data_IF_683372219766
#
_entry.id   IF_683372219766
#
_cell.length_a   1.000
_cell.length_b   1.000
_cell.length_c   1.000
_cell.angle_alpha   90.00
_cell.angle_beta   90.00
_cell.angle_gamma   90.00
#
_symmetry.space_group_name_H-M   'P 1'
#
loop_
_entity.id
_entity.type
_entity.pdbx_description
1 polymer ?
#
# COMPACT_ATOMS: atom_id res chain seq x y z
N UNK A 1 -1.50 2.47 -4.36
CA UNK A 1 -2.05 1.30 -3.93
C UNK A 1 -3.44 1.04 -4.16
N UNK A 2 -4.09 0.11 -4.86
CA UNK A 2 -5.75 0.14 -4.80
C UNK A 2 -6.13 -1.52 -4.63
N UNK A 3 -7.13 -1.61 -3.35
CA UNK A 3 -7.79 -2.74 -3.39
C UNK A 3 -8.98 -2.88 -3.39
N UNK A 4 -9.36 -3.72 -4.39
CA UNK A 4 -10.80 -3.69 -4.69
C UNK A 4 -11.07 -5.22 -3.48
N UNK A 5 -11.79 -4.82 -2.97
CA UNK A 5 -12.65 -5.79 -1.94
C UNK A 5 -13.91 -5.96 -1.73
N UNK A 6 -14.64 -7.06 -0.98
CA UNK A 6 -15.82 -7.37 -0.77
C UNK A 6 -15.84 -7.39 0.99
N UNK A 7 -16.57 -7.27 1.77
CA UNK A 7 -17.29 -6.64 2.97
C UNK A 7 -17.20 -8.28 3.61
N UNK A 8 -17.54 -9.33 3.07
CA UNK A 8 -17.64 -10.47 3.24
C UNK A 8 -16.40 -11.20 3.69
N UNK A 9 -15.32 -10.95 2.63
CA UNK A 9 -14.10 -11.97 2.05
C UNK A 9 -13.22 -12.37 3.57
N UNK A 10 -12.97 -13.25 3.96
CA UNK A 10 -12.08 -13.43 5.27
C UNK A 10 -11.04 -12.54 4.97
N UNK A 11 -10.21 -13.28 3.75
CA UNK A 11 -8.60 -12.74 3.22
C UNK A 11 -8.66 -11.23 3.34
N UNK A 12 -9.51 -10.49 2.38
CA UNK A 12 -9.61 -9.24 2.99
C UNK A 12 -10.09 -8.86 4.37
N UNK A 13 -10.82 -9.08 5.14
CA UNK A 13 -10.59 -8.44 6.29
C UNK A 13 -9.38 -8.60 7.21
N UNK A 14 -8.70 -9.86 6.86
CA UNK A 14 -6.95 -10.27 7.01
C UNK A 14 -6.00 -9.42 6.45
N UNK A 15 -5.86 -8.66 5.34
CA UNK A 15 -5.57 -8.05 4.86
C UNK A 15 -4.98 -6.17 4.93
N UNK A 16 -6.73 -6.15 5.12
CA UNK A 16 -6.88 -4.87 5.75
C UNK A 16 -6.06 -4.03 6.59
N UNK A 17 -5.45 -4.85 8.27
CA UNK A 17 -4.79 -4.06 9.22
C UNK A 17 -3.33 -4.15 8.45
N UNK A 18 -2.96 -4.95 7.54
CA UNK A 18 -2.00 -4.68 6.58
C UNK A 18 -1.13 -3.36 5.53
N UNK A 19 -2.36 -3.32 5.34
CA UNK A 19 -2.33 -2.35 4.38
C UNK A 19 -2.60 -0.72 5.09
N UNK A 20 -3.18 -0.62 6.48
CA UNK A 20 -2.91 0.29 7.00
C UNK A 20 -1.52 0.79 7.80
N UNK A 21 -0.86 -0.45 7.88
CA UNK A 21 0.33 -0.83 8.33
C UNK A 21 1.41 -0.38 7.07
N UNK A 22 1.33 -0.51 6.28
CA UNK A 22 1.77 0.25 4.72
C UNK A 22 1.58 1.39 4.92
N UNK A 23 0.01 1.84 4.77
CA UNK A 23 -0.32 3.57 4.78
C UNK A 23 0.63 4.20 6.01
N UNK A 24 0.81 3.71 6.82
CA UNK A 24 1.08 4.21 8.22
C UNK A 24 3.12 4.47 7.46
N UNK A 25 3.49 3.65 7.35
CA UNK A 25 5.37 3.71 7.10
C UNK A 25 4.83 4.45 6.15
N UNK A 26 4.36 5.10 5.30
CA UNK A 26 4.32 6.46 4.47
C UNK A 26 3.42 7.62 4.59
N UNK A 27 3.01 7.49 5.78
CA UNK A 27 1.95 8.72 6.57
C UNK A 27 2.79 9.99 5.93
N UNK A 28 3.69 10.71 5.78
CA UNK A 28 4.87 11.60 5.56
C UNK A 28 5.00 11.49 4.02
N UNK A 29 4.57 10.67 3.56
CA UNK A 29 4.72 10.70 2.12
C UNK A 29 3.67 11.07 1.17
N UNK A 30 3.89 12.28 0.85
CA UNK A 30 2.53 12.16 0.09
C UNK A 30 2.42 12.12 -1.65
N UNK A 31 2.84 11.04 -2.38
CA UNK A 31 3.45 10.63 -3.39
C UNK A 31 2.76 9.24 -3.44
N UNK A 32 2.79 8.55 -2.01
CA UNK A 32 2.50 7.16 -1.99
C UNK A 32 1.10 7.41 -0.99
N UNK A 33 -0.20 6.96 -2.07
CA UNK A 33 -1.53 6.30 -1.38
C UNK A 33 -1.98 5.38 -1.77
N UNK A 34 -2.24 4.34 -0.62
CA UNK A 34 -2.90 3.54 -0.28
C UNK A 34 -4.71 3.52 0.24
N UNK A 35 -5.11 2.91 -0.66
CA UNK A 35 -7.01 3.00 -1.61
C UNK A 35 -7.55 1.84 -1.35
N UNK A 36 -8.83 1.83 -0.72
CA UNK A 36 -9.56 0.59 -1.41
C UNK A 36 -10.88 0.93 -1.98
N UNK A 37 -11.98 -0.02 -2.75
CA UNK A 37 -12.79 0.02 -3.40
C UNK A 37 -13.35 -1.12 -2.90
N UNK A 38 -14.66 -0.97 -2.59
CA UNK A 38 -15.92 -2.15 -2.39
C UNK A 38 -16.34 -2.34 -3.61
N UNK A 39 -16.24 -3.59 -4.01
CA UNK A 39 -16.26 -3.75 -5.75
C UNK A 39 -17.79 -4.51 -6.17
N UNK A 40 -18.42 -5.01 -4.52
CA UNK A 40 -19.63 -5.31 -4.23
C UNK A 40 -20.43 -4.33 -4.64
N UNK A 41 -20.74 -3.56 -4.58
CA UNK A 41 -21.27 -1.90 -4.21
C UNK A 41 -20.81 -0.73 -5.46
N UNK A 42 -19.67 -0.97 -5.73
CA UNK A 42 -19.44 0.18 -7.23
C UNK A 42 -19.08 0.01 -8.30
N UNK A 43 -19.14 -0.13 -9.12
CA UNK A 43 -18.71 -0.54 -10.51
C UNK A 43 -17.26 -0.32 -10.80
N UNK A 44 -16.73 -1.46 -11.19
CA UNK A 44 -14.96 -1.24 -11.80
C UNK A 44 -14.81 -1.45 -13.15
N UNK A 45 -14.28 -0.46 -13.57
CA UNK A 45 -13.62 -0.29 -15.00
C UNK A 45 -13.09 -1.73 -15.53
N UNK A 46 -13.75 -2.42 -16.24
CA UNK A 46 -13.25 -3.50 -16.13
C UNK A 46 -12.39 -4.06 -17.59
N UNK A 47 -12.31 -2.34 -17.88
CA UNK A 47 -11.46 -1.97 -19.49
C UNK A 47 -9.80 -2.10 -18.90
N UNK A 48 -10.09 -1.62 -17.48
CA UNK A 48 -8.43 -0.75 -16.88
C UNK A 48 -8.44 -2.27 -15.65
N UNK A 49 -9.32 -2.82 -15.24
CA UNK A 49 -9.01 -3.47 -13.78
C UNK A 49 -9.42 -5.27 -14.14
N UNK A 50 -9.07 -5.99 -13.68
CA UNK A 50 -9.55 -7.73 -14.36
C UNK A 50 -9.52 -8.28 -12.42
N UNK A 51 -11.05 -8.19 -12.17
CA UNK A 51 -11.33 -7.99 -10.76
C UNK A 51 -12.05 -9.12 -10.89
N UNK A 52 -11.08 -10.88 -10.91
CA UNK A 52 -12.00 -11.88 -10.96
C UNK A 52 -12.15 -12.54 -9.25
N UNK A 53 -11.73 -11.87 -8.34
CA UNK A 53 -11.69 -12.13 -7.01
C UNK A 53 -11.69 -11.31 -5.85
N UNK A 54 -11.40 -11.43 -4.85
CA UNK A 54 -11.25 -11.14 -3.23
C UNK A 54 -10.08 -11.49 -2.58
N UNK A 55 -9.22 -10.83 -2.10
CA UNK A 55 -9.04 -9.09 -2.71
C UNK A 55 -8.21 -9.26 -4.13
N UNK A 56 -8.41 -8.03 -4.86
CA UNK A 56 -7.30 -8.07 -5.95
C UNK A 56 -6.67 -6.45 -5.79
N UNK A 57 -5.43 -6.69 -5.85
CA UNK A 57 -4.91 -5.81 -5.68
C UNK A 57 -3.64 -4.95 -6.68
N UNK A 58 -3.99 -3.53 -7.24
CA UNK A 58 -3.61 -3.19 -8.35
C UNK A 58 -2.05 -2.39 -7.59
N UNK A 59 -1.27 -1.91 -8.19
CA UNK A 59 -0.13 -0.73 -8.18
C UNK A 59 -0.06 0.29 -9.18
N UNK A 60 -0.57 1.38 -8.97
CA UNK A 60 -0.51 2.58 -9.73
C UNK A 60 0.85 3.46 -9.56
N UNK A 61 1.85 3.35 -10.62
CA UNK A 61 2.91 4.54 -10.58
C UNK A 61 2.34 6.44 -10.74
N UNK A 62 2.62 7.17 -10.45
CA UNK A 62 2.77 8.60 -11.14
C UNK A 62 2.89 8.92 -12.33
N UNK A 63 3.56 8.27 -13.06
CA UNK A 63 3.93 7.79 -14.64
C UNK A 63 2.55 7.40 -15.15
N UNK A 64 1.86 6.44 -14.29
CA UNK A 64 0.55 5.83 -15.31
C UNK A 64 0.54 4.54 -14.89
N UNK A 65 1.48 3.97 -15.16
CA UNK A 65 1.65 2.21 -14.71
C UNK A 65 0.88 1.92 -14.28
N UNK A 66 0.03 0.81 -14.90
CA UNK A 66 -0.84 -0.33 -13.78
C UNK A 66 -0.42 -1.73 -13.67
N UNK A 67 -0.07 -2.13 -12.73
CA UNK A 67 0.56 -3.12 -12.39
C UNK A 67 -0.67 -3.94 -11.14
N UNK A 68 -0.70 -5.15 -11.72
CA UNK A 68 -1.72 -6.48 -11.05
C UNK A 68 -0.29 -6.86 -9.99
N UNK A 69 -0.57 -6.85 -8.63
CA UNK A 69 0.62 -7.54 -7.68
C UNK A 69 -0.24 -8.64 -7.51
N UNK A 70 0.36 -10.12 -7.50
CA UNK A 70 0.40 -10.92 -7.35
C UNK A 70 1.18 -11.45 -5.94
N UNK A 71 2.04 -10.31 -5.54
CA UNK A 71 3.10 -11.02 -4.53
C UNK A 71 2.29 -11.97 -3.24
N UNK A 72 3.25 -12.12 -2.27
CA UNK A 72 3.14 -12.06 -0.71
C UNK A 72 2.50 -10.99 -0.09
N UNK A 73 0.79 -11.01 0.50
CA UNK A 73 0.06 -10.54 1.20
C UNK A 73 0.67 -9.47 2.61
N UNK A 74 2.04 -9.59 2.72
CA UNK A 74 2.63 -9.24 3.90
C UNK A 74 3.24 -7.78 3.89
N UNK A 75 3.51 -6.83 5.03
CA UNK A 75 3.72 -5.56 4.88
C UNK A 75 4.89 -5.72 4.66
N UNK A 76 6.22 -5.84 4.58
CA UNK A 76 7.55 -6.39 4.05
C UNK A 76 7.46 -6.46 2.41
N UNK A 77 6.95 -7.29 1.59
CA UNK A 77 6.52 -8.18 0.23
C UNK A 77 6.07 -6.86 -0.39
N UNK A 78 5.02 -5.96 -0.04
CA UNK A 78 4.68 -4.65 -0.20
C UNK A 78 5.04 -3.38 -0.63
N UNK A 79 6.19 -3.18 0.82
CA UNK A 79 7.12 -2.48 1.01
C UNK A 79 8.40 -2.57 -0.21
N UNK A 80 8.32 -3.69 -0.58
CA UNK A 80 9.82 -4.08 -1.24
C UNK A 80 9.23 -3.68 -2.57
N UNK A 81 8.15 -4.41 -2.79
CA UNK A 81 7.42 -3.56 -4.00
C UNK A 81 7.32 -2.05 -4.61
N UNK A 82 7.30 -2.01 -3.69
CA UNK A 82 7.27 -0.18 -3.50
C UNK A 82 8.87 0.27 -3.96
N UNK A 83 9.84 -0.27 -3.00
CA UNK A 83 10.95 -0.04 -3.50
C UNK A 83 11.68 -0.51 -4.66
N UNK A 84 11.24 -1.48 -5.46
CA UNK A 84 11.74 -1.93 -6.67
C UNK A 84 11.27 -1.24 -7.65
N UNK A 85 10.06 -0.65 -7.70
CA UNK A 85 9.44 0.25 -8.74
C UNK A 85 9.43 1.77 -8.15
N UNK A 86 10.81 2.08 -7.61
CA UNK A 86 11.48 3.07 -7.59
C UNK A 86 10.92 4.50 -6.27
N UNK A 87 9.83 3.93 -5.49
CA UNK A 87 9.19 4.37 -4.31
C UNK A 87 10.03 3.96 -3.13
N UNK A 88 11.04 4.93 -2.84
CA UNK A 88 11.91 4.55 -1.27
C UNK A 88 10.76 5.24 -0.04
N UNK A 89 11.41 4.55 1.20
CA UNK A 89 10.53 4.47 2.02
C UNK A 89 11.17 6.26 2.52
N UNK A 90 10.27 7.09 3.21
CA UNK A 90 10.07 8.48 3.51
C UNK A 90 11.86 8.17 4.52
N UNK A 91 12.67 8.80 4.27
CA UNK A 91 13.86 9.11 5.11
C UNK A 91 13.09 9.85 7.28
N UNK A 92 13.38 8.70 8.05
CA UNK A 92 12.53 9.06 8.88
C UNK A 92 13.41 10.37 9.76
N UNK A 93 12.70 11.47 9.38
CA UNK A 93 14.03 12.72 9.79
C UNK A 93 13.23 12.89 10.88
N UNK A 94 14.22 11.81 11.87
CA UNK A 94 13.88 12.18 13.28
C UNK A 94 13.88 13.60 13.90
N UNK A 95 13.58 14.39 14.63
CA UNK A 95 14.41 15.62 14.97
C UNK A 95 14.90 15.25 16.31
N UNK A 96 16.09 15.57 15.71
CA UNK A 96 17.47 15.72 17.10
C UNK A 96 17.67 14.47 17.30
N UNK A 97 18.79 13.64 16.64
CA UNK A 97 20.17 12.57 17.29
C UNK A 97 21.22 13.80 17.70
N UNK A 98 20.86 14.98 18.13
CA UNK A 98 22.09 15.97 18.67
C UNK A 98 21.81 16.00 20.51
N UNK A 99 20.99 14.97 21.39
CA UNK A 99 20.79 14.60 22.82
C UNK A 99 21.68 13.78 23.48
N UNK A 100 22.39 12.73 22.20
CA UNK A 100 22.62 11.92 23.18
C UNK A 100 24.93 12.02 22.98
N UNK A 101 25.28 13.21 23.20
CA UNK A 101 26.91 13.26 23.96
C UNK A 101 27.00 14.30 25.37
N UNK A 102 26.20 14.64 25.94
CA UNK A 102 26.43 15.11 27.25
C UNK A 102 26.20 14.05 28.32
N UNK A 103 27.47 12.87 28.58
CA UNK A 103 27.30 12.48 29.99
C UNK A 103 28.61 13.23 30.24
N UNK A 104 28.08 14.01 31.09
CA UNK A 104 29.62 14.33 32.21
C UNK A 104 30.15 13.19 33.33
#
# INVERSE_FOLDING_TARGET
>A
MLEFFAPWCGHCKQLAPILEEVAISFENDADVLIAKLDATVNDVPVDTFDVQGYPTLYFRSASGNLLSYEGDRTKNDIIDLFRRIGISLPKLTWPNQNLKSRKH
#
